data_IF_057134647910
#
_entry.id   IF_057134647910
#
_cell.length_a   1.000
_cell.length_b   1.000
_cell.length_c   1.000
_cell.angle_alpha   90.00
_cell.angle_beta   90.00
_cell.angle_gamma   90.00
#
_symmetry.space_group_name_H-M   'P 1'
#
loop_
_entity.id
_entity.type
_entity.pdbx_description
1 polymer ?
#
# COMPACT_ATOMS: atom_id res chain seq x y z
N UNK A 1 -1.56 -48.62 -30.22
CA UNK A 1 -1.87 -47.25 -29.37
C UNK A 1 -1.50 -47.93 -28.09
N UNK A 2 -0.41 -47.60 -27.44
CA UNK A 2 0.05 -47.45 -25.90
C UNK A 2 -1.22 -47.71 -24.96
N UNK A 3 -1.16 -48.45 -24.33
CA UNK A 3 -2.57 -49.07 -23.38
C UNK A 3 -2.52 -47.86 -22.36
N UNK A 4 -2.92 -46.36 -22.06
CA UNK A 4 -3.09 -46.05 -21.14
C UNK A 4 -3.43 -46.62 -20.05
N UNK A 5 -2.93 -46.55 -19.14
CA UNK A 5 -2.94 -47.11 -17.64
C UNK A 5 -3.54 -45.96 -16.79
N UNK A 6 -4.69 -45.63 -17.14
CA UNK A 6 -5.71 -44.89 -16.25
C UNK A 6 -6.11 -45.55 -14.84
N UNK A 7 -5.39 -46.57 -14.88
CA UNK A 7 -5.60 -47.48 -13.47
C UNK A 7 -4.75 -47.38 -12.52
N UNK A 8 -3.44 -46.49 -12.59
CA UNK A 8 -2.53 -46.05 -12.19
C UNK A 8 -2.74 -44.21 -12.13
N UNK A 9 -3.53 -43.63 -12.52
CA UNK A 9 -3.88 -41.90 -12.06
C UNK A 9 -4.66 -42.28 -10.99
N UNK A 10 -4.06 -41.00 -10.07
CA UNK A 10 -3.86 -41.07 -8.99
C UNK A 10 -4.98 -39.37 -8.88
N UNK A 11 -6.23 -39.76 -8.44
CA UNK A 11 -6.57 -38.14 -8.31
C UNK A 11 -6.83 -37.77 -7.12
N UNK A 12 -5.64 -36.43 -7.60
CA UNK A 12 -5.54 -35.67 -6.34
C UNK A 12 -6.87 -35.38 -5.21
N UNK A 13 -7.09 -35.64 -4.45
CA UNK A 13 -8.22 -35.47 -3.64
C UNK A 13 -8.49 -33.94 -2.54
N UNK A 14 -8.57 -33.11 -3.98
CA UNK A 14 -9.26 -31.83 -3.51
C UNK A 14 -10.75 -31.46 -3.00
N UNK A 15 -11.13 -32.51 -2.67
CA UNK A 15 -12.35 -32.35 -1.76
C UNK A 15 -12.24 -32.51 -0.05
N UNK A 16 -10.82 -32.79 0.16
CA UNK A 16 -10.54 -32.44 1.77
C UNK A 16 -9.83 -31.19 2.04
N UNK A 17 -9.89 -30.52 0.92
CA UNK A 17 -8.95 -28.81 1.02
C UNK A 17 -9.49 -27.94 0.87
N UNK A 18 -11.07 -28.04 0.99
CA UNK A 18 -11.82 -26.87 0.70
C UNK A 18 -12.12 -26.46 2.58
N UNK A 19 -11.14 -25.71 3.22
CA UNK A 19 -11.94 -25.04 4.40
C UNK A 19 -12.88 -23.85 4.16
N UNK A 20 -14.24 -24.16 4.26
CA UNK A 20 -14.94 -23.33 4.50
C UNK A 20 -14.42 -21.48 4.98
N UNK A 21 -14.56 -20.51 4.00
CA UNK A 21 -14.11 -19.20 4.87
C UNK A 21 -14.64 -18.62 6.19
N UNK A 22 -14.11 -19.13 7.04
CA UNK A 22 -14.78 -18.47 8.30
C UNK A 22 -13.26 -16.97 8.92
N UNK A 23 -14.25 -15.77 9.71
CA UNK A 23 -13.03 -15.35 10.12
C UNK A 23 -13.16 -15.66 11.51
N UNK A 24 -12.14 -16.00 12.06
CA UNK A 24 -11.77 -15.97 13.77
C UNK A 24 -12.30 -15.19 14.35
N UNK A 25 -13.04 -14.98 15.48
CA UNK A 25 -13.27 -14.26 16.32
C UNK A 25 -12.11 -13.47 16.95
N UNK A 26 -11.87 -11.86 17.15
CA UNK A 26 -10.98 -11.43 17.62
C UNK A 26 -11.37 -11.07 19.32
N UNK A 27 -10.42 -10.53 19.91
CA UNK A 27 -10.28 -10.15 21.19
C UNK A 27 -9.12 -8.67 20.79
N UNK A 28 -10.10 -6.94 21.83
CA UNK A 28 -9.08 -6.13 21.65
C UNK A 28 -7.68 -6.55 22.76
N UNK A 29 -6.79 -5.60 22.90
CA UNK A 29 -4.92 -5.74 22.86
C UNK A 29 -5.52 -4.53 24.19
N UNK A 30 -6.71 -4.91 25.12
CA UNK A 30 -6.72 -4.19 26.42
C UNK A 30 -6.10 -4.52 27.51
N UNK A 31 -6.28 -3.45 28.76
CA UNK A 31 -5.32 -3.84 29.96
C UNK A 31 -6.07 -5.08 30.18
N UNK A 32 -5.20 -5.87 31.29
CA UNK A 32 -5.39 -7.06 31.29
C UNK A 32 -5.81 -6.80 33.17
N UNK A 33 -6.24 -7.46 33.90
CA UNK A 33 -6.35 -7.79 35.41
C UNK A 33 -5.24 -7.42 35.93
N UNK A 34 -3.81 -7.70 35.08
CA UNK A 34 -2.45 -7.54 36.36
C UNK A 34 -2.72 -6.10 36.43
N UNK A 35 -1.48 -5.39 37.17
CA UNK A 35 -0.87 -4.03 37.61
C UNK A 35 -0.76 -3.58 36.61
N UNK A 36 -0.29 -4.03 35.37
CA UNK A 36 0.77 -3.18 34.64
C UNK A 36 0.63 -4.01 33.18
N UNK A 37 -0.46 -3.56 32.08
CA UNK A 37 -0.01 -4.41 30.92
C UNK A 37 0.57 -3.66 29.77
N UNK A 38 1.71 -4.76 29.39
CA UNK A 38 3.08 -3.90 28.21
C UNK A 38 2.59 -4.42 27.18
N UNK A 39 2.64 -2.86 25.90
CA UNK A 39 2.61 -3.36 24.37
C UNK A 39 3.82 -3.01 24.08
N UNK A 40 3.93 -3.86 23.24
CA UNK A 40 5.38 -4.05 22.09
C UNK A 40 5.07 -4.72 20.96
N UNK A 41 5.14 -3.73 20.04
CA UNK A 41 5.14 -3.66 18.79
C UNK A 41 6.38 -4.92 17.86
N UNK A 42 6.58 -5.93 18.06
CA UNK A 42 6.99 -7.11 17.70
C UNK A 42 6.80 -7.06 15.77
N UNK A 43 5.80 -6.50 15.42
CA UNK A 43 5.85 -6.67 13.37
C UNK A 43 6.28 -5.20 12.71
N UNK A 44 7.11 -4.56 13.52
CA UNK A 44 7.17 -3.15 13.26
C UNK A 44 8.30 -3.03 12.17
N UNK A 45 9.79 -4.46 12.11
CA UNK A 45 10.62 -4.21 11.77
C UNK A 45 9.84 -5.07 10.11
N UNK A 46 9.23 -5.95 10.31
CA UNK A 46 8.31 -6.63 9.26
C UNK A 46 7.30 -5.05 8.44
N UNK A 47 6.45 -4.92 9.11
CA UNK A 47 5.59 -3.47 8.61
C UNK A 47 6.85 -2.61 8.05
N UNK A 48 7.86 -2.33 8.58
CA UNK A 48 8.44 -1.35 7.79
C UNK A 48 9.25 -2.05 6.44
N UNK A 49 9.40 -3.11 6.52
CA UNK A 49 10.01 -3.81 5.42
C UNK A 49 8.84 -4.28 4.22
N UNK A 50 7.50 -3.88 4.48
CA UNK A 50 6.58 -3.60 3.71
C UNK A 50 6.74 -2.78 2.90
N UNK A 51 6.73 -1.09 3.81
CA UNK A 51 6.95 -0.31 3.50
C UNK A 51 7.90 0.44 2.50
N UNK A 52 9.12 0.03 2.66
CA UNK A 52 10.15 0.47 1.95
C UNK A 52 10.25 -0.99 0.83
N UNK A 53 9.58 -2.04 0.36
CA UNK A 53 9.76 -2.90 -0.54
C UNK A 53 8.88 -2.41 -1.80
N UNK A 54 7.22 -2.18 -1.08
CA UNK A 54 6.14 -1.96 -2.08
C UNK A 54 5.96 -0.60 -2.36
N UNK A 55 6.44 0.17 -3.70
CA UNK A 55 6.29 1.46 -3.82
C UNK A 55 5.30 1.86 -3.88
N UNK A 56 3.86 1.51 -4.73
CA UNK A 56 2.48 1.56 -4.14
C UNK A 56 2.29 1.98 -3.10
N UNK A 57 2.67 1.29 -1.83
CA UNK A 57 2.33 1.19 -0.49
C UNK A 57 3.19 2.72 0.08
N UNK A 58 4.27 2.41 -0.04
CA UNK A 58 5.30 3.96 -0.03
C UNK A 58 4.66 4.85 -0.33
N UNK A 59 4.36 5.50 -1.95
CA UNK A 59 4.08 6.10 -2.40
C UNK A 59 2.74 6.58 -1.78
N UNK A 60 1.46 5.61 -0.97
CA UNK A 60 0.53 6.06 -0.91
C UNK A 60 0.91 6.36 0.50
N UNK A 61 1.31 5.87 1.71
CA UNK A 61 1.92 6.59 2.64
C UNK A 61 2.24 7.49 2.88
N UNK A 62 3.74 8.28 1.49
CA UNK A 62 3.84 9.08 1.65
C UNK A 62 2.64 10.31 1.13
N UNK A 63 1.91 9.87 0.40
CA UNK A 63 1.56 11.27 -0.34
C UNK A 63 0.57 11.32 0.91
N UNK A 64 -0.72 10.66 1.46
CA UNK A 64 -1.06 10.83 2.76
C UNK A 64 -0.33 11.69 3.39
N UNK A 65 1.03 11.47 4.17
CA UNK A 65 1.45 12.15 5.17
C UNK A 65 1.76 13.55 4.72
N UNK A 66 2.46 13.82 3.54
CA UNK A 66 2.57 15.43 3.06
C UNK A 66 1.81 15.59 2.82
N UNK A 67 0.03 16.02 2.02
CA UNK A 67 -0.83 16.08 2.68
C UNK A 67 -1.47 16.72 3.51
N UNK A 68 -1.38 15.47 4.62
CA UNK A 68 -1.97 15.80 5.76
C UNK A 68 -1.07 17.14 6.19
N UNK A 69 0.00 17.43 6.50
CA UNK A 69 0.99 18.41 6.53
C UNK A 69 1.12 19.57 5.52
N UNK A 70 0.57 18.94 4.20
CA UNK A 70 0.45 20.53 3.42
C UNK A 70 1.28 21.16 3.26
N UNK A 71 1.31 22.66 3.04
CA UNK A 71 1.81 23.67 3.52
C UNK A 71 2.72 23.97 4.70
N UNK A 72 2.30 23.43 5.62
CA UNK A 72 3.11 23.49 6.76
C UNK A 72 1.55 23.76 8.03
N UNK A 73 1.97 24.32 9.11
CA UNK A 73 0.97 25.38 9.84
C UNK A 73 0.94 26.50 10.26
N UNK A 74 -0.49 27.34 10.80
CA UNK A 74 -0.02 28.44 11.26
C UNK A 74 -0.63 28.24 12.55
N UNK A 75 -0.11 29.55 13.42
CA UNK A 75 -0.26 29.94 14.73
C UNK A 75 -0.31 31.30 15.11
N UNK A 76 -0.56 31.28 16.76
CA UNK A 76 0.22 32.64 16.81
C UNK A 76 1.32 33.14 16.48
N UNK A 77 2.13 34.49 16.74
CA UNK A 77 3.29 34.18 16.66
C UNK A 77 4.00 33.68 17.66
N UNK A 78 3.97 33.75 18.91
CA UNK A 78 4.90 32.84 19.74
C UNK A 78 4.78 31.41 19.79
N UNK A 79 3.67 30.94 19.11
CA UNK A 79 3.95 29.42 18.91
C UNK A 79 4.36 29.39 17.70
N UNK A 80 4.20 29.76 16.55
CA UNK A 80 4.90 30.04 15.30
C UNK A 80 6.54 30.09 15.51
N UNK A 81 7.23 30.62 16.24
CA UNK A 81 8.19 30.98 16.55
C UNK A 81 8.93 30.09 17.66
N UNK A 82 7.92 29.45 18.55
CA UNK A 82 8.31 28.09 19.07
C UNK A 82 9.04 27.22 18.54
N UNK A 83 7.94 26.82 17.45
CA UNK A 83 7.60 25.31 16.49
C UNK A 83 9.01 25.75 15.39
N UNK A 84 9.23 26.87 14.98
CA UNK A 84 9.83 27.12 13.79
C UNK A 84 11.55 26.90 14.35
N UNK A 85 11.60 26.69 15.44
CA UNK A 85 13.12 26.46 16.07
C UNK A 85 13.63 25.09 16.99
N UNK A 86 12.20 24.04 16.62
CA UNK A 86 12.23 22.88 16.61
C UNK A 86 13.38 22.51 15.47
N UNK A 87 14.34 21.32 15.93
CA UNK A 87 15.52 20.90 15.11
C UNK A 87 15.12 19.17 14.70
N UNK A 88 14.71 18.58 15.55
CA UNK A 88 14.17 17.31 15.44
C UNK A 88 15.58 16.80 16.46
N UNK A 89 16.64 15.39 14.80
CA UNK A 89 17.24 15.24 15.10
C UNK A 89 18.76 15.83 14.78
N UNK A 90 18.49 17.40 14.86
CA UNK A 90 19.02 18.08 14.21
C UNK A 90 19.13 18.98 12.59
N UNK A 91 18.47 18.74 11.93
CA UNK A 91 17.81 18.61 10.83
C UNK A 91 16.41 18.90 9.96
N UNK A 92 15.83 18.19 11.44
CA UNK A 92 14.33 18.38 11.03
C UNK A 92 13.80 19.99 10.89
N UNK A 93 12.78 20.39 10.76
CA UNK A 93 11.71 21.38 11.00
C UNK A 93 10.33 20.46 11.84
N UNK A 94 9.11 21.03 12.72
CA UNK A 94 8.25 20.81 13.02
C UNK A 94 7.29 20.08 11.71
N UNK A 95 7.40 20.40 10.36
CA UNK A 95 6.45 19.74 9.69
C UNK A 95 6.95 18.42 9.55
N UNK A 96 8.65 18.67 8.98
CA UNK A 96 8.85 17.34 8.63
C UNK A 96 8.73 16.19 9.83
N UNK A 97 8.81 16.47 11.08
CA UNK A 97 9.12 15.68 12.20
C UNK A 97 7.26 14.92 12.17
N UNK A 98 6.29 16.00 12.11
CA UNK A 98 4.55 15.79 11.76
C UNK A 98 4.52 14.78 10.64
N UNK A 99 4.82 14.96 9.95
CA UNK A 99 5.17 13.87 8.41
C UNK A 99 5.51 12.78 8.57
N UNK A 100 6.82 12.54 9.16
CA UNK A 100 7.23 11.67 9.73
C UNK A 100 6.05 10.52 10.57
N UNK A 101 5.47 11.61 11.93
CA UNK A 101 5.27 10.78 13.02
C UNK A 101 3.59 10.20 12.07
N UNK A 102 3.20 10.63 11.22
CA UNK A 102 2.44 10.35 10.43
C UNK A 102 2.65 9.24 9.56
N UNK A 103 3.54 9.14 8.93
CA UNK A 103 3.94 7.65 8.24
C UNK A 103 3.93 6.44 8.90
N UNK A 104 5.02 7.21 10.63
CA UNK A 104 5.13 6.09 11.48
C UNK A 104 3.90 5.21 12.11
N UNK A 105 2.99 6.13 12.42
CA UNK A 105 1.80 5.43 13.51
C UNK A 105 0.80 4.74 11.67
N UNK A 106 0.88 5.15 10.35
CA UNK A 106 0.52 4.38 9.36
C UNK A 106 1.13 2.87 9.25
N UNK A 107 2.18 2.93 9.22
CA UNK A 107 3.10 1.63 9.36
C UNK A 107 3.07 0.82 10.28
N UNK A 108 2.89 1.58 11.39
CA UNK A 108 2.82 1.06 12.39
C UNK A 108 2.10 0.72 13.47
N UNK A 109 0.86 1.37 13.80
CA UNK A 109 -0.18 2.15 14.69
C UNK A 109 0.08 2.81 15.62
N UNK A 110 1.48 3.29 15.62
CA UNK A 110 2.11 3.98 16.78
C UNK A 110 2.86 4.97 16.30
N UNK A 111 3.51 6.06 16.85
CA UNK A 111 4.49 7.05 16.72
C UNK A 111 4.87 7.77 17.82
N UNK A 112 5.76 7.96 17.93
CA UNK A 112 6.20 8.54 18.77
C UNK A 112 7.76 9.61 19.01
N UNK A 113 7.28 10.81 19.61
CA UNK A 113 8.14 11.81 20.15
C UNK A 113 8.61 11.97 20.89
N UNK A 114 9.65 12.19 21.93
CA UNK A 114 10.16 12.50 22.65
C UNK A 114 10.22 14.52 22.91
N UNK A 115 9.43 14.65 23.77
CA UNK A 115 9.28 16.18 23.75
C UNK A 115 10.69 16.59 25.39
N UNK A 116 11.17 17.52 24.24
CA UNK A 116 12.65 18.11 24.69
C UNK A 116 11.91 19.52 25.83
N UNK A 117 11.67 19.80 26.84
CA UNK A 117 11.63 21.43 27.24
C UNK A 117 12.66 21.91 28.65
N UNK A 118 12.82 22.89 28.08
CA UNK A 118 13.58 23.92 29.22
C UNK A 118 13.00 23.84 30.34
N UNK A 119 13.96 24.52 31.73
CA UNK A 119 13.76 24.47 33.06
C UNK A 119 12.68 25.02 33.34
N UNK A 120 12.28 26.05 32.81
CA UNK A 120 10.49 26.54 32.47
C UNK A 120 9.78 25.94 31.36
N UNK A 121 9.71 25.02 31.49
CA UNK A 121 8.73 23.87 30.42
C UNK A 121 8.18 24.47 29.87
N UNK A 122 9.01 25.03 29.13
CA UNK A 122 9.03 25.68 26.96
C UNK A 122 8.87 24.75 26.00
N UNK A 123 8.56 24.27 25.09
CA UNK A 123 9.31 23.13 24.69
C UNK A 123 10.18 24.06 23.92
N UNK A 124 11.58 23.09 23.12
CA UNK A 124 12.40 23.52 22.96
C UNK A 124 13.09 22.31 21.53
N UNK A 125 12.48 21.36 21.80
CA UNK A 125 12.56 20.06 20.55
C UNK A 125 11.65 19.23 20.57
N UNK A 126 11.39 18.52 19.76
CA UNK A 126 10.92 17.38 19.42
C UNK A 126 11.18 16.50 18.81
N UNK A 127 11.97 15.30 19.20
CA UNK A 127 12.39 14.72 18.37
C UNK A 127 12.05 12.98 18.38
N UNK A 128 11.72 12.73 17.28
CA UNK A 128 11.00 11.06 16.45
C UNK A 128 12.04 9.80 17.38
N UNK A 129 11.18 9.34 17.78
CA UNK A 129 12.22 8.18 18.67
C UNK A 129 11.18 6.41 17.69
N UNK A 130 12.18 6.10 17.35
CA UNK A 130 11.90 4.45 16.55
C UNK A 130 10.96 3.74 17.54
N UNK A 131 9.52 3.37 16.68
CA UNK A 131 8.54 2.38 17.41
C UNK A 131 9.12 1.05 18.06
N UNK A 132 10.21 0.44 17.00
CA UNK A 132 10.57 -0.94 17.09
C UNK A 132 11.75 -1.15 18.47
N UNK A 133 11.62 0.03 19.42
CA UNK A 133 12.05 0.01 20.64
C UNK A 133 11.50 0.43 21.90
N UNK A 134 10.38 0.93 21.90
CA UNK A 134 9.27 1.64 22.79
C UNK A 134 8.36 0.56 23.13
N UNK A 135 7.75 1.04 24.09
CA UNK A 135 7.34 0.04 24.93
C UNK A 135 5.96 0.90 25.42
N UNK A 136 4.79 0.58 25.41
CA UNK A 136 3.65 1.07 25.99
C UNK A 136 3.61 0.41 27.57
N UNK A 137 3.60 1.37 28.45
CA UNK A 137 3.07 0.38 29.99
C UNK A 137 1.70 1.21 30.60
N UNK A 138 1.01 0.49 30.62
CA UNK A 138 -0.33 0.83 31.26
C UNK A 138 -1.03 0.22 32.23
N UNK A 139 -1.24 0.90 33.18
CA UNK A 139 -2.09 0.59 34.29
C UNK A 139 -3.53 -0.96 33.91
N UNK A 140 -3.85 -0.93 35.27
CA UNK A 140 -5.00 -1.66 35.02
C UNK A 140 -6.54 -1.34 34.52
N UNK A 141 -6.55 0.91 34.73
CA UNK A 141 -7.39 0.69 34.01
C UNK A 141 -7.25 1.69 32.94
N UNK A 142 -6.23 0.95 31.78
CA UNK A 142 -5.49 0.98 30.33
C UNK A 142 -5.49 2.54 30.42
N UNK A 143 -4.89 3.17 31.61
CA UNK A 143 -4.07 4.23 31.40
C UNK A 143 -2.83 4.47 31.27
N UNK A 144 -2.11 4.89 30.13
CA UNK A 144 -0.42 4.78 29.74
C UNK A 144 0.23 5.35 31.23
N UNK A 145 0.92 4.60 32.05
CA UNK A 145 2.00 5.27 33.14
C UNK A 145 2.92 5.81 33.16
N UNK A 146 3.46 5.08 31.75
CA UNK A 146 5.21 5.54 31.34
C UNK A 146 5.75 4.73 30.05
N UNK A 147 6.92 5.05 29.53
CA UNK A 147 6.90 4.70 28.15
C UNK A 147 8.60 4.01 28.33
N UNK A 148 8.59 2.83 28.25
CA UNK A 148 9.73 2.21 27.84
C UNK A 148 10.69 2.05 26.69
N UNK A 149 11.76 2.84 26.83
CA UNK A 149 12.93 2.40 25.49
C UNK A 149 13.38 1.61 25.56
N UNK A 150 13.47 0.26 24.99
CA UNK A 150 14.78 -1.16 25.00
C UNK A 150 15.75 -0.61 24.11
N UNK A 151 17.21 -0.52 25.27
CA UNK A 151 18.35 -0.55 24.03
C UNK A 151 18.39 -1.33 23.42
N UNK A 152 18.74 -1.20 22.03
CA UNK A 152 19.54 -2.74 21.27
C UNK A 152 20.60 -2.89 21.51
N UNK A 153 21.28 -2.28 22.53
CA UNK A 153 22.60 -2.73 23.37
C UNK A 153 22.58 -2.49 24.74
N UNK A 154 24.03 -2.96 25.51
CA UNK A 154 24.05 -3.27 26.99
C UNK A 154 23.73 -1.88 28.05
N UNK A 155 22.93 -1.26 27.11
CA UNK A 155 22.45 0.32 27.97
C UNK A 155 20.97 -0.46 28.73
N UNK A 156 20.83 -0.29 29.75
CA UNK A 156 19.42 -0.50 30.58
C UNK A 156 17.92 -0.05 29.69
N UNK A 157 16.87 -0.28 30.41
CA UNK A 157 15.80 -0.03 29.85
C UNK A 157 16.22 1.80 30.34
N UNK A 158 15.40 2.46 29.20
CA UNK A 158 15.46 4.09 29.95
C UNK A 158 13.65 4.34 29.56
N UNK A 159 13.37 5.11 30.74
CA UNK A 159 12.01 5.03 30.86
C UNK A 159 11.61 6.47 30.87
N UNK A 160 10.33 6.38 30.57
CA UNK A 160 9.81 8.50 30.15
C UNK A 160 8.84 8.39 31.00
N UNK A 161 8.50 9.34 31.14
CA UNK A 161 7.00 9.99 31.88
C UNK A 161 6.00 9.93 30.43
N UNK A 162 4.32 9.65 30.77
CA UNK A 162 3.63 10.06 29.70
C UNK A 162 3.96 11.39 29.16
N UNK A 163 3.77 12.39 29.93
CA UNK A 163 4.24 13.81 29.90
C UNK A 163 5.23 14.00 28.67
N UNK A 164 6.26 13.20 29.07
CA UNK A 164 7.56 13.19 28.10
C UNK A 164 7.57 12.76 26.83
N UNK A 165 6.42 12.49 26.41
CA UNK A 165 6.21 11.45 25.32
C UNK A 165 5.12 11.89 24.25
N UNK A 166 5.52 12.63 23.09
CA UNK A 166 4.53 13.02 21.92
C UNK A 166 3.79 11.83 21.46
N UNK A 167 2.85 11.14 21.79
CA UNK A 167 2.51 10.02 21.31
C UNK A 167 1.26 10.04 20.63
N UNK A 168 1.32 9.28 19.23
CA UNK A 168 0.22 9.39 18.10
C UNK A 168 -0.17 7.96 17.87
N UNK A 169 -1.45 7.83 18.48
CA UNK A 169 -2.25 6.30 18.39
C UNK A 169 -3.44 6.33 17.51
N UNK A 170 -3.36 5.97 16.56
CA UNK A 170 -4.54 6.37 15.47
C UNK A 170 -5.05 4.65 15.13
N UNK A 171 -6.57 5.03 14.70
CA UNK A 171 -7.31 4.00 14.37
C UNK A 171 -7.34 2.68 15.72
N UNK A 172 -7.55 3.56 17.04
CA UNK A 172 -7.88 2.28 18.28
C UNK A 172 -9.38 1.72 17.87
N UNK A 173 -9.38 0.30 18.25
CA UNK A 173 -10.45 -0.15 18.32
C UNK A 173 -11.05 -0.75 20.21
N UNK A 174 -11.78 0.21 20.36
CA UNK A 174 -12.52 0.02 21.50
C UNK A 174 -11.32 0.47 22.83
N UNK A 175 -11.26 -0.49 23.92
CA UNK A 175 -9.94 -0.33 24.99
C UNK A 175 -8.60 -0.53 24.32
N UNK A 176 -8.10 -0.89 23.30
CA UNK A 176 -6.81 -1.16 22.81
C UNK A 176 -5.90 0.36 23.24
N UNK A 177 -5.05 -0.21 23.71
CA UNK A 177 -3.79 0.46 24.33
C UNK A 177 -2.67 0.98 23.48
N UNK A 178 -2.78 0.70 22.08
CA UNK A 178 -2.14 0.67 21.16
C UNK A 178 -2.56 0.64 19.47
N UNK A 179 -2.16 1.99 18.85
CA UNK A 179 -2.61 1.78 17.13
C UNK A 179 -2.38 0.75 16.61
N UNK A 180 -3.59 0.85 15.26
CA UNK A 180 -3.95 -0.15 14.31
C UNK A 180 -2.88 0.28 13.22
N UNK A 181 -2.27 -0.49 12.98
CA UNK A 181 -0.99 -0.45 11.78
C UNK A 181 -2.22 -0.64 10.49
N UNK A 182 -2.01 0.02 9.20
CA UNK A 182 -2.37 0.22 8.34
C UNK A 182 -2.27 -1.19 7.73
N UNK A 183 -1.05 -1.23 7.63
CA UNK A 183 -0.64 -2.73 6.67
C UNK A 183 -0.70 -3.62 7.48
N UNK A 184 -0.86 -3.44 9.02
CA UNK A 184 -1.69 -5.27 9.38
C UNK A 184 -2.87 -5.12 8.63
N UNK A 185 -4.00 -4.24 8.11
CA UNK A 185 -5.12 -4.57 7.58
C UNK A 185 -5.27 -4.62 5.84
N UNK A 186 -4.17 -4.34 5.11
CA UNK A 186 -3.44 -4.67 4.23
C UNK A 186 -3.09 -5.86 3.76
N UNK A 187 -1.62 -6.49 4.71
CA UNK A 187 -1.28 -7.44 4.96
C UNK A 187 -1.41 -8.33 3.66
N UNK A 188 -2.89 -9.10 3.07
CA UNK A 188 -2.95 -10.48 2.30
C UNK A 188 -2.79 -9.50 0.97
N UNK A 189 -3.55 -8.04 0.82
CA UNK A 189 -3.54 -7.87 -0.35
C UNK A 189 -2.08 -7.45 -1.02
N UNK A 190 -1.80 -7.09 -0.12
CA UNK A 190 0.34 -6.98 -0.69
C UNK A 190 0.95 -8.06 -0.71
N UNK A 191 0.64 -9.21 0.27
CA UNK A 191 1.34 -10.42 -0.26
C UNK A 191 0.24 -11.70 -1.24
N UNK A 192 -0.90 -11.12 -1.80
CA UNK A 192 -1.57 -11.18 -3.16
C UNK A 192 -0.90 -10.87 -4.40
N UNK A 193 -0.44 -9.53 -4.23
CA UNK A 193 0.44 -8.90 -5.18
C UNK A 193 1.22 -9.00 -5.52
N UNK A 194 2.54 -9.46 -4.55
CA UNK A 194 4.03 -10.07 -4.42
C UNK A 194 3.71 -11.01 -5.43
N UNK A 195 3.33 -12.12 -5.10
CA UNK A 195 3.20 -13.43 -5.56
C UNK A 195 2.57 -13.50 -6.84
N UNK A 196 1.19 -12.60 -7.11
CA UNK A 196 1.08 -12.74 -8.26
C UNK A 196 2.28 -12.17 -9.38
N UNK A 197 2.47 -11.08 -9.24
CA UNK A 197 3.71 -10.22 -9.95
C UNK A 197 4.94 -11.19 -9.97
N UNK A 198 5.13 -11.90 -9.06
CA UNK A 198 6.41 -12.70 -9.17
C UNK A 198 5.87 -14.23 -10.23
N UNK A 199 5.06 -14.36 -9.97
CA UNK A 199 4.52 -15.78 -11.11
C UNK A 199 4.29 -15.12 -12.52
N UNK A 200 4.29 -13.54 -12.43
CA UNK A 200 3.76 -13.16 -13.86
C UNK A 200 4.95 -12.79 -14.45
N UNK A 201 6.18 -12.66 -13.36
CA UNK A 201 7.31 -12.64 -14.14
C UNK A 201 8.48 -13.58 -14.39
N UNK A 202 7.84 -14.98 -13.98
CA UNK A 202 8.00 -16.34 -14.07
C UNK A 202 7.62 -16.23 -15.82
N UNK A 203 6.30 -16.39 -15.63
CA UNK A 203 5.70 -16.71 -16.87
C UNK A 203 6.46 -15.62 -18.12
N UNK A 204 6.19 -14.59 -17.77
CA UNK A 204 7.26 -14.05 -19.02
C UNK A 204 8.77 -14.31 -19.05
N UNK A 205 9.43 -14.51 -18.11
CA UNK A 205 11.14 -15.38 -18.55
C UNK A 205 10.87 -16.48 -19.07
N UNK A 206 9.25 -18.04 -19.00
CA UNK A 206 9.29 -18.43 -19.69
C UNK A 206 8.52 -18.15 -20.97
N UNK A 207 8.26 -17.06 -21.84
CA UNK A 207 7.96 -16.31 -23.13
C UNK A 207 8.97 -16.25 -23.88
N UNK A 208 10.00 -15.71 -22.95
CA UNK A 208 11.49 -14.84 -23.83
C UNK A 208 12.04 -16.48 -23.57
N UNK A 209 11.92 -17.64 -22.35
CA UNK A 209 12.78 -18.63 -22.72
C UNK A 209 12.14 -19.64 -22.48
N UNK A 210 11.64 -19.96 -23.50
CA UNK A 210 10.32 -21.44 -23.27
C UNK A 210 11.25 -22.29 -22.94
N UNK A 211 10.02 -23.40 -22.38
CA UNK A 211 10.47 -24.46 -22.16
C UNK A 211 10.56 -24.96 -22.86
N UNK A 212 11.53 -26.75 -23.01
CA UNK A 212 11.89 -27.28 -24.35
C UNK A 212 12.22 -28.71 -23.57
N UNK A 213 10.82 -29.38 -24.13
CA UNK A 213 11.27 -30.79 -24.07
C UNK A 213 12.16 -31.56 -25.00
N UNK A 214 13.42 -32.15 -24.42
CA UNK A 214 14.12 -32.86 -24.82
C UNK A 214 14.03 -34.25 -24.91
N UNK A 215 13.75 -34.74 -26.15
CA UNK A 215 13.86 -36.32 -25.92
C UNK A 215 14.93 -36.52 -26.45
N UNK A 216 16.25 -37.72 -25.41
CA UNK A 216 17.67 -38.28 -25.94
C UNK A 216 16.78 -39.67 -26.25
N UNK A 217 18.12 -40.42 -26.95
CA UNK A 217 17.94 -41.42 -27.72
C UNK A 217 18.92 -42.56 -26.33
N UNK A 218 19.17 -41.68 -25.16
CA UNK A 218 20.22 -42.58 -23.94
C UNK A 218 19.40 -42.44 -22.96
N UNK A 219 20.19 -43.97 -22.19
CA UNK A 219 19.53 -43.36 -20.25
C UNK A 219 20.93 -43.54 -19.72
N UNK A 220 22.28 -43.38 -20.28
CA UNK A 220 23.46 -42.64 -19.33
C UNK A 220 23.32 -41.25 -18.63
N UNK A 221 23.65 -41.09 -17.33
CA UNK A 221 23.82 -40.14 -16.95
C UNK A 221 24.26 -39.39 -17.02
N UNK A 222 25.67 -40.10 -17.17
CA UNK A 222 26.85 -38.56 -17.85
C UNK A 222 26.49 -38.24 -19.02
N UNK A 223 26.13 -38.96 -19.95
CA UNK A 223 25.64 -38.18 -20.95
C UNK A 223 24.55 -37.28 -21.47
N UNK A 224 23.63 -37.77 -20.18
CA UNK A 224 22.34 -36.71 -19.62
C UNK A 224 23.00 -35.28 -18.95
N UNK A 225 23.87 -35.30 -18.22
CA UNK A 225 24.55 -34.41 -17.85
C UNK A 225 25.26 -33.32 -18.44
N UNK A 226 26.20 -34.23 -19.37
CA UNK A 226 27.16 -33.66 -20.07
C UNK A 226 25.99 -32.72 -21.59
N UNK A 227 24.84 -33.16 -21.34
CA UNK A 227 23.91 -32.69 -22.92
C UNK A 227 23.19 -31.33 -21.95
N UNK A 228 22.61 -31.74 -20.83
CA UNK A 228 22.18 -30.12 -20.02
C UNK A 228 23.06 -29.30 -19.86
N UNK A 229 24.20 -29.45 -19.72
CA UNK A 229 25.65 -28.69 -18.99
C UNK A 229 25.81 -27.62 -20.94
N UNK A 230 25.94 -28.72 -22.10
CA UNK A 230 25.66 -27.94 -23.15
C UNK A 230 24.70 -27.18 -23.71
N UNK A 231 23.43 -27.59 -23.36
CA UNK A 231 22.36 -26.75 -23.44
C UNK A 231 22.16 -25.36 -22.80
N UNK A 232 22.60 -25.28 -21.57
CA UNK A 232 22.43 -24.26 -20.34
C UNK A 232 23.67 -23.54 -21.10
N UNK A 233 24.77 -23.71 -21.20
CA UNK A 233 25.60 -22.86 -21.91
C UNK A 233 25.25 -22.50 -23.08
N UNK A 234 24.84 -23.05 -23.97
CA UNK A 234 24.49 -22.48 -25.08
C UNK A 234 22.90 -21.79 -24.98
N UNK A 235 22.15 -21.88 -24.36
CA UNK A 235 20.80 -21.06 -23.83
C UNK A 235 21.89 -19.55 -22.68
N UNK A 236 22.08 -19.51 -22.36
CA UNK A 236 22.82 -18.76 -21.50
C UNK A 236 23.80 -17.38 -22.42
N UNK A 237 24.07 -18.11 -23.56
CA UNK A 237 24.90 -17.48 -24.71
C UNK A 237 24.00 -16.99 -25.51
N UNK A 238 23.19 -17.08 -25.80
CA UNK A 238 22.32 -16.96 -27.14
C UNK A 238 22.73 -17.72 -28.02
N UNK A 239 23.28 -18.78 -28.14
CA UNK A 239 24.04 -19.70 -29.45
C UNK A 239 22.95 -20.90 -29.82
N UNK A 240 23.06 -21.09 -30.89
CA UNK A 240 22.39 -21.90 -31.79
C UNK A 240 22.82 -23.33 -31.53
N UNK A 241 21.92 -24.44 -31.35
CA UNK A 241 22.66 -25.90 -30.74
C UNK A 241 22.44 -26.67 -32.32
N UNK A 242 23.49 -26.97 -33.03
CA UNK A 242 23.48 -28.23 -33.68
C UNK A 242 23.77 -29.91 -33.38
N UNK A 243 22.39 -30.63 -33.67
CA UNK A 243 23.37 -32.05 -33.57
C UNK A 243 22.76 -32.65 -35.12
N UNK A 244 23.11 -34.25 -34.57
CA UNK A 244 22.88 -34.82 -36.00
C UNK A 244 21.77 -35.29 -35.91
N UNK A 245 21.49 -35.51 -37.11
CA UNK A 245 20.00 -36.48 -37.78
C UNK A 245 19.96 -37.13 -36.65
N UNK A 246 18.48 -37.66 -36.11
CA UNK A 246 17.85 -38.62 -34.65
C UNK A 246 18.42 -38.89 -33.75
N UNK A 247 19.53 -37.59 -33.24
CA UNK A 247 19.95 -38.16 -31.76
C UNK A 247 19.36 -37.33 -30.93
N UNK A 248 18.79 -36.20 -31.05
CA UNK A 248 18.12 -35.44 -29.92
C UNK A 248 16.76 -34.60 -31.05
N UNK A 249 15.84 -35.12 -30.17
CA UNK A 249 14.26 -34.46 -30.29
C UNK A 249 14.09 -33.19 -30.14
N UNK A 250 13.91 -31.65 -30.37
CA UNK A 250 13.15 -30.87 -29.31
C UNK A 250 11.94 -30.63 -29.80
N UNK A 251 11.03 -30.72 -28.90
CA UNK A 251 9.93 -29.64 -28.95
C UNK A 251 9.34 -28.56 -28.04
N UNK A 252 9.34 -27.34 -28.86
CA UNK A 252 8.81 -26.27 -27.87
C UNK A 252 7.71 -26.41 -27.28
N UNK A 253 7.63 -26.85 -26.14
CA UNK A 253 6.28 -26.66 -24.71
C UNK A 253 6.49 -25.17 -25.05
N UNK A 254 5.25 -24.40 -25.91
CA UNK A 254 4.78 -23.38 -26.02
C UNK A 254 3.67 -23.37 -24.88
N UNK A 255 3.31 -22.25 -24.46
CA UNK A 255 1.64 -21.99 -23.39
C UNK A 255 1.32 -21.41 -24.51
N UNK A 256 -0.07 -22.19 -25.29
CA UNK A 256 -0.66 -21.23 -26.16
C UNK A 256 -0.85 -19.60 -25.70
N UNK A 257 -1.04 -18.51 -26.35
CA UNK A 257 -1.20 -17.45 -26.20
C UNK A 257 -3.19 -17.57 -25.47
N UNK A 258 -3.29 -17.25 -24.08
CA UNK A 258 -4.17 -17.10 -23.45
C UNK A 258 -4.97 -18.80 -23.27
N UNK A 259 -3.71 -19.60 -23.35
CA UNK A 259 -4.15 -20.70 -22.58
C UNK A 259 -4.18 -20.27 -21.20
N UNK A 260 -3.43 -19.85 -20.39
CA UNK A 260 -3.75 -19.22 -18.71
C UNK A 260 -4.40 -18.09 -19.01
N UNK A 261 -4.99 -18.09 -17.50
CA UNK A 261 -5.75 -16.54 -17.10
C UNK A 261 -4.81 -15.42 -17.25
N UNK A 262 -5.01 -14.19 -18.35
CA UNK A 262 -4.18 -13.06 -17.95
C UNK A 262 -4.26 -12.49 -16.29
N UNK A 263 -3.36 -12.45 -15.58
CA UNK A 263 -3.14 -11.78 -14.69
C UNK A 263 -3.17 -10.14 -14.38
N UNK A 264 -2.77 -9.92 -15.43
CA UNK A 264 -3.09 -8.46 -14.99
C UNK A 264 -4.26 -7.75 -14.83
N UNK A 265 -5.38 -8.21 -14.97
CA UNK A 265 -6.81 -7.22 -14.42
C UNK A 265 -6.44 -7.32 -13.17
N UNK A 266 -6.59 -8.98 -12.84
CA UNK A 266 -6.50 -9.49 -11.18
C UNK A 266 -5.35 -8.21 -10.28
N UNK A 267 -3.98 -8.06 -10.68
CA UNK A 267 -2.84 -7.20 -10.40
C UNK A 267 -3.38 -5.74 -10.04
N UNK A 268 -4.29 -5.23 -11.60
CA UNK A 268 -5.57 -4.04 -11.32
C UNK A 268 -6.37 -4.09 -10.51
N UNK A 269 -6.82 -4.53 -9.94
CA UNK A 269 -7.86 -4.89 -9.02
C UNK A 269 -7.09 -4.77 -7.59
N UNK A 270 -6.50 -5.94 -6.88
CA UNK A 270 -5.62 -5.68 -6.20
C UNK A 270 -4.96 -4.21 -6.22
N UNK A 271 -4.39 -4.18 -7.05
CA UNK A 271 -3.52 -2.24 -6.64
C UNK A 271 -4.76 -1.26 -6.57
N UNK A 272 -5.82 -1.16 -7.43
CA UNK A 272 -6.98 -0.68 -6.96
C UNK A 272 -7.76 -0.65 -5.06
N UNK A 273 -7.39 -2.01 -4.79
CA UNK A 273 -7.75 -1.70 -3.32
C UNK A 273 -6.90 -1.62 -2.43
N UNK A 274 -5.63 -1.68 -2.79
CA UNK A 274 -4.70 -1.10 -2.25
C UNK A 274 -4.74 0.49 -1.91
N UNK A 275 -5.08 0.90 -2.87
CA UNK A 275 -5.04 2.83 -2.88
C UNK A 275 -6.54 2.75 -1.85
N UNK A 276 -7.30 2.52 -2.21
CA UNK A 276 -8.79 2.80 -1.38
C UNK A 276 -8.22 2.38 -0.40
N UNK A 277 -7.93 1.37 0.44
CA UNK A 277 -7.44 0.91 1.86
C UNK A 277 -6.53 1.98 2.34
N UNK A 278 -5.35 2.25 1.68
CA UNK A 278 -4.86 3.51 1.99
C UNK A 278 -5.22 4.85 2.47
N UNK A 279 -6.93 4.64 1.53
CA UNK A 279 -7.30 6.40 1.55
C UNK A 279 -6.34 7.11 0.75
N UNK A 280 -6.01 6.47 -0.30
CA UNK A 280 -5.41 7.94 -1.32
C UNK A 280 -5.47 7.07 -2.77
N UNK A 281 -5.78 8.09 -3.70
CA UNK A 281 -6.50 7.81 -4.62
C UNK A 281 -5.28 7.65 -5.78
N UNK A 282 -5.18 6.22 -6.93
CA UNK A 282 -3.74 6.62 -8.19
C UNK A 282 -3.57 8.20 -8.35
N UNK A 283 -4.77 8.89 -8.65
CA UNK A 283 -4.71 10.58 -9.66
C UNK A 283 -3.82 11.00 -8.42
N UNK A 284 -4.17 11.01 -7.61
CA UNK A 284 -2.81 11.87 -6.41
C UNK A 284 -1.69 11.83 -6.79
N UNK A 285 -1.30 10.90 -6.64
CA UNK A 285 0.21 10.13 -6.75
C UNK A 285 0.72 10.21 -8.23
N UNK A 286 -0.24 10.85 -9.44
CA UNK A 286 0.24 10.64 -10.63
C UNK A 286 -0.05 9.53 -11.65
N UNK A 287 -0.76 8.79 -10.89
CA UNK A 287 -0.98 7.30 -11.73
C UNK A 287 -1.65 7.77 -12.99
N UNK A 288 -0.77 7.17 -14.05
CA UNK A 288 -1.09 7.33 -15.29
C UNK A 288 -2.43 6.98 -16.05
N UNK A 289 -3.51 6.19 -14.78
CA UNK A 289 -4.54 5.71 -15.32
C UNK A 289 -6.18 6.48 -16.56
N UNK A 290 -6.39 5.63 -17.31
CA UNK A 290 -7.92 6.31 -18.33
C UNK A 290 -8.44 7.13 -17.16
N UNK A 291 -8.81 8.04 -16.21
CA UNK A 291 -9.25 8.90 -15.47
C UNK A 291 -10.09 9.88 -16.44
N UNK A 292 -11.49 10.00 -16.42
CA UNK A 292 -12.13 11.03 -16.94
C UNK A 292 -12.57 11.79 -15.83
N UNK A 293 -12.09 13.03 -16.61
CA UNK A 293 -11.87 14.25 -15.44
C UNK A 293 -12.95 14.40 -14.47
N UNK A 294 -14.44 13.77 -14.77
CA UNK A 294 -15.15 13.57 -13.34
C UNK A 294 -14.77 12.70 -12.42
N UNK A 295 -14.83 11.44 -12.56
CA UNK A 295 -13.32 10.57 -11.72
C UNK A 295 -12.02 10.69 -10.70
N UNK A 296 -11.67 11.83 -11.50
CA UNK A 296 -10.41 12.32 -11.08
C UNK A 296 -10.99 13.69 -9.97
N UNK A 297 -12.00 14.26 -9.87
CA UNK A 297 -12.42 15.36 -9.00
C UNK A 297 -13.30 14.43 -8.11
N UNK A 298 -13.90 13.18 -8.23
CA UNK A 298 -14.68 12.66 -7.25
C UNK A 298 -13.84 11.95 -6.31
N UNK A 299 -12.73 11.60 -7.07
CA UNK A 299 -11.46 10.75 -5.97
C UNK A 299 -10.67 11.73 -5.32
N UNK A 300 -10.45 12.91 -5.35
CA UNK A 300 -9.95 14.59 -5.67
C UNK A 300 -10.66 14.76 -3.75
N UNK A 301 -11.34 14.54 -3.73
CA UNK A 301 -12.96 14.86 -2.81
C UNK A 301 -12.60 13.69 -1.73
N UNK A 302 -12.76 12.92 -2.33
CA UNK A 302 -12.53 11.69 -1.32
C UNK A 302 -11.71 11.96 -0.46
N UNK A 303 -10.46 12.25 -1.05
CA UNK A 303 -9.16 12.54 -0.91
C UNK A 303 -8.62 13.30 0.32
N UNK A 304 -9.55 14.48 -0.15
CA UNK A 304 -10.23 15.64 0.85
C UNK A 304 -10.45 15.47 2.09
N UNK A 305 -11.36 14.66 2.26
CA UNK A 305 -12.20 14.20 3.49
C UNK A 305 -11.15 13.52 4.44
N UNK A 306 -10.40 12.24 4.03
CA UNK A 306 -9.33 11.52 4.62
C UNK A 306 -8.62 13.11 5.30
N UNK A 307 -8.19 13.68 4.67
CA UNK A 307 -6.48 14.79 4.71
C UNK A 307 -7.28 15.52 5.83
N UNK A 308 -8.78 16.07 5.70
CA UNK A 308 -9.05 16.69 6.71
C UNK A 308 -9.44 15.73 8.21
N UNK A 309 -9.75 15.15 7.92
CA UNK A 309 -9.88 14.02 9.46
C UNK A 309 -8.65 14.16 10.16
N UNK A 310 -7.46 13.59 9.30
CA UNK A 310 -5.90 13.22 10.01
C UNK A 310 -5.76 15.03 10.15
N UNK A 311 -5.85 15.72 9.68
CA UNK A 311 -5.26 17.19 9.83
C UNK A 311 -6.34 17.63 11.18
N UNK A 312 -7.31 17.31 11.72
CA UNK A 312 -8.15 17.29 13.05
C UNK A 312 -7.57 16.91 14.21
N UNK A 313 -7.40 15.45 13.56
CA UNK A 313 -6.55 14.57 14.47
C UNK A 313 -5.20 14.86 15.05
N UNK A 314 -4.57 15.32 13.86
CA UNK A 314 -2.94 15.91 14.29
C UNK A 314 -3.11 17.53 15.39
N UNK A 315 -3.87 17.99 14.96
CA UNK A 315 -3.86 19.52 15.71
C UNK A 315 -4.88 19.31 16.89
N UNK A 316 -5.65 18.10 17.00
CA UNK A 316 -6.18 17.66 18.73
C UNK A 316 -4.75 17.04 19.37
N UNK A 317 -4.50 16.34 18.91
CA UNK A 317 -2.72 15.49 19.35
C UNK A 317 -2.00 16.36 19.91
N UNK A 318 -1.12 17.35 18.71
CA UNK A 318 -0.73 18.69 19.30
C UNK A 318 -1.08 19.94 20.30
N UNK A 319 -2.19 20.29 20.47
CA UNK A 319 -2.74 20.76 21.75
C UNK A 319 -3.09 19.97 22.82
N UNK A 320 -3.35 18.90 23.02
CA UNK A 320 -3.52 17.89 24.05
C UNK A 320 -2.52 18.01 24.63
N UNK A 321 -1.12 17.37 23.99
CA UNK A 321 -0.12 16.78 24.60
C UNK A 321 0.82 17.70 24.94
N UNK A 322 1.03 18.52 23.79
CA UNK A 322 2.20 19.78 23.82
C UNK A 322 1.95 21.09 24.15
N UNK A 323 0.61 21.23 24.57
CA UNK A 323 -0.56 22.52 25.09
C UNK A 323 -0.36 23.89 24.20
N UNK A 324 -0.27 23.66 22.36
CA UNK A 324 0.05 24.03 21.39
C UNK A 324 -0.98 23.98 20.51
N UNK A 325 -2.06 25.30 20.15
CA UNK A 325 -2.55 25.33 19.15
C UNK A 325 -1.93 25.53 17.63
N UNK A 326 -2.23 24.76 16.66
CA UNK A 326 -2.02 24.86 15.57
C UNK A 326 -3.29 24.94 14.46
N UNK A 327 -2.68 25.51 13.47
CA UNK A 327 -4.07 25.39 12.12
C UNK A 327 -3.11 24.73 10.59
N UNK A 328 -3.34 23.64 10.10
CA UNK A 328 -2.92 22.55 9.18
C UNK A 328 -3.66 23.54 7.80
N UNK A 329 -3.21 23.85 6.49
CA UNK A 329 -3.80 24.21 5.76
C UNK A 329 -4.32 23.03 5.35
N UNK A 330 -5.70 22.85 5.00
CA UNK A 330 -6.81 22.47 4.31
C UNK A 330 -6.55 22.52 2.76
N UNK A 331 -6.15 21.34 1.84
CA UNK A 331 -6.28 21.26 0.29
C UNK A 331 -7.26 22.30 -0.39
N UNK A 332 -6.60 23.25 -1.21
CA UNK A 332 -7.75 23.48 -2.03
C UNK A 332 -8.77 23.17 -2.49
N UNK A 333 -10.38 22.55 -2.88
CA UNK A 333 -11.40 22.51 -2.49
C UNK A 333 -11.66 22.30 -3.82
N UNK A 334 -11.70 21.47 -4.45
CA UNK A 334 -12.31 21.28 -6.27
C UNK A 334 -13.90 21.44 -6.14
N UNK A 335 -14.78 21.32 -4.99
CA UNK A 335 -16.39 21.39 -5.06
C UNK A 335 -17.21 22.68 -5.87
N UNK A 336 -16.99 23.76 -6.23
CA UNK A 336 -17.54 24.64 -6.74
C UNK A 336 -16.84 24.47 -8.49
N UNK A 337 -15.65 23.56 -8.82
CA UNK A 337 -15.82 23.73 -10.10
C UNK A 337 -16.64 22.27 -10.71
N UNK A 338 -16.73 21.49 -9.66
CA UNK A 338 -17.79 19.80 -10.30
C UNK A 338 -19.11 20.62 -10.33
N UNK A 339 -19.71 21.43 -9.43
CA UNK A 339 -20.74 22.00 -9.37
C UNK A 339 -21.08 22.54 -10.95
N UNK A 340 -20.36 23.09 -11.25
CA UNK A 340 -20.22 24.27 -12.45
C UNK A 340 -20.67 23.27 -13.77
N UNK A 341 -19.36 22.14 -13.53
CA UNK A 341 -19.61 21.19 -14.57
C UNK A 341 -21.04 20.15 -14.63
N UNK A 342 -21.56 19.87 -14.23
CA UNK A 342 -22.97 19.18 -14.20
C UNK A 342 -23.94 20.39 -14.38
N UNK A 343 -23.67 21.91 -14.14
CA UNK A 343 -24.56 22.58 -15.12
C UNK A 343 -24.45 22.90 -16.25
N UNK A 344 -23.03 22.49 -17.03
CA UNK A 344 -22.60 22.64 -18.13
C UNK A 344 -23.12 21.68 -19.41
N UNK A 345 -23.16 20.05 -18.69
CA UNK A 345 -23.89 19.02 -19.27
C UNK A 345 -25.28 18.86 -19.60
N UNK A 346 -26.29 19.27 -18.52
CA UNK A 346 -27.42 19.73 -18.41
C UNK A 346 -27.65 20.45 -19.78
N UNK A 347 -26.65 21.67 -20.07
CA UNK A 347 -27.30 22.72 -21.11
C UNK A 347 -26.89 21.69 -22.38
N UNK A 348 -26.27 20.62 -22.04
CA UNK A 348 -25.26 19.96 -23.78
C UNK A 348 -26.57 18.81 -24.64
N UNK A 349 -27.35 18.03 -23.52
CA UNK A 349 -28.01 17.18 -23.50
C UNK A 349 -29.64 17.68 -23.78
N UNK A 350 -29.87 18.76 -24.20
CA UNK A 350 -31.10 19.28 -25.19
C UNK A 350 -30.90 19.13 -26.53
N UNK A 351 -30.60 18.08 -27.23
CA UNK A 351 -31.02 18.25 -28.65
C UNK A 351 -32.68 17.06 -27.96
N UNK A 352 -33.59 18.40 -28.60
CA UNK A 352 -35.01 18.13 -28.64
C UNK A 352 -35.00 16.92 -29.47
N UNK A 353 -36.05 15.76 -29.75
CA UNK A 353 -36.39 15.18 -30.82
C UNK A 353 -36.87 16.24 -32.05
N UNK A 354 -37.30 16.95 -32.01
CA UNK A 354 -37.61 17.94 -33.56
C UNK A 354 -36.30 17.58 -34.50
N UNK A 355 -35.38 18.03 -33.81
CA UNK A 355 -34.27 17.63 -34.46
C UNK A 355 -33.50 17.47 -35.70
N UNK A 356 -34.69 16.12 -35.95
CA UNK A 356 -33.63 15.34 -36.78
C UNK A 356 -35.43 15.12 -37.22
N UNK A 357 -35.92 16.31 -38.14
CA UNK A 357 -36.61 16.41 -39.45
C UNK A 357 -36.20 15.94 -40.86
N UNK A 358 -36.09 14.84 -41.11
CA UNK A 358 -35.40 14.33 -42.51
C UNK A 358 -36.00 14.71 -43.29
N UNK A 359 -35.77 15.66 -44.06
CA UNK A 359 -36.48 16.30 -45.01
C UNK A 359 -35.99 15.17 -46.97
N UNK A 360 -37.31 14.83 -46.56
CA UNK A 360 -37.72 13.80 -47.62
C UNK A 360 -38.01 14.88 -49.36
N UNK A 361 -36.66 15.16 -50.34
CA UNK A 361 -36.57 15.79 -51.49
C UNK A 361 -37.56 14.55 -52.08
N UNK A 362 -38.64 14.84 -52.33
CA UNK A 362 -39.29 14.36 -53.15
C UNK A 362 -38.64 14.16 -55.21
N UNK A 363 -38.07 13.15 -55.36
CA UNK A 363 -37.87 12.96 -57.00
C UNK A 363 -38.89 12.72 -57.95
N UNK A 364 -38.68 13.77 -58.79
CA UNK A 364 -39.98 14.06 -59.52
C UNK A 364 -39.66 12.70 -61.01
N UNK A 365 -40.50 12.21 -60.99
CA UNK A 365 -40.40 10.93 -62.29
C UNK A 365 -40.44 12.07 -63.21
N UNK A 366 -39.16 11.44 -64.41
CA UNK A 366 -39.16 12.62 -65.97
C UNK A 366 -40.39 11.52 -66.98
N UNK A 367 -40.84 12.20 -67.66
CA UNK A 367 -41.55 11.90 -69.32
C UNK A 367 -40.28 11.83 -70.08
N UNK A 368 -40.45 10.28 -70.57
CA UNK A 368 -39.44 9.91 -71.71
C UNK A 368 -40.16 10.61 -72.96
N UNK A 369 -39.00 11.32 -73.91
CA UNK A 369 -39.97 11.39 -75.62
C UNK A 369 -38.53 10.84 -76.10
#
# INVERSE_FOLDING_TARGET
MPDTKIDSAATGDNTSTFQDFSVAPQTTDGATDQKETKYFNDKWEQQLGYYKSVDNLQAAIDAVARWTVGKGFKSNEVTELALSVIKGHGKDTFNTILENMIRVYKIGGDSYGHIIRDNEGNLINLKPLNPGVMQIVVNRAGLIIRYEQISKGKKGVKTFKPEEIFHLSRNRTADEIHGISLIDSIEKLILAREEAMDDYKTMLHRNIYPIRDWILDTDDPVEITKFKATVAEAKYKGEDIFYPKGTVESELKGVAPNATLNPLPWLSYINGELWKAVGCSQVIVGGSGEFSEASSKISFLGHEVVITEEQLYIMGQVLSQLNLEIFLEVPATLQNELLSDQSKSETMQASTPEDTSVTNTQVTPGVPS
#
